data_IF_893370327644
#
_entry.id   IF_893370327644
#
_cell.length_a   1.000
_cell.length_b   1.000
_cell.length_c   1.000
_cell.angle_alpha   90.00
_cell.angle_beta   90.00
_cell.angle_gamma   90.00
#
_symmetry.space_group_name_H-M   'P 1'
#
loop_
_entity.id
_entity.type
_entity.pdbx_description
1 polymer ?
#
# COMPACT_ATOMS: atom_id res chain seq x y z
N UNK A 1 -26.71 -59.16 17.59
CA UNK A 1 -25.64 -59.25 17.30
C UNK A 1 -24.52 -59.11 18.42
N UNK A 2 -24.16 -60.01 19.54
CA UNK A 2 -23.21 -59.83 19.99
C UNK A 2 -21.77 -59.37 19.87
N UNK A 3 -21.95 -57.59 19.76
CA UNK A 3 -20.42 -57.17 20.13
C UNK A 3 -19.55 -57.55 20.63
N UNK A 4 -18.46 -57.61 20.19
CA UNK A 4 -17.04 -57.67 20.86
C UNK A 4 -16.64 -56.95 21.15
N UNK A 5 -16.72 -56.51 22.66
CA UNK A 5 -15.96 -55.40 23.03
C UNK A 5 -14.93 -55.30 23.26
N UNK A 6 -13.79 -55.80 22.87
CA UNK A 6 -12.77 -56.13 23.37
C UNK A 6 -11.72 -56.03 21.89
N UNK A 7 -12.26 -54.97 20.74
CA UNK A 7 -12.27 -54.73 19.36
C UNK A 7 -12.29 -53.58 19.50
N UNK A 8 -10.77 -52.46 19.76
CA UNK A 8 -11.07 -51.15 19.31
C UNK A 8 -11.81 -50.38 18.37
N UNK A 9 -13.45 -49.65 18.01
CA UNK A 9 -13.86 -49.31 17.06
C UNK A 9 -12.89 -48.12 16.75
N UNK A 10 -12.24 -48.02 15.37
CA UNK A 10 -11.60 -46.68 15.08
C UNK A 10 -12.67 -46.12 14.04
N UNK A 11 -12.60 -45.29 14.74
CA UNK A 11 -13.54 -44.08 13.89
C UNK A 11 -12.75 -42.79 13.21
N UNK A 12 -13.15 -42.80 12.13
CA UNK A 12 -11.95 -41.45 11.19
C UNK A 12 -13.09 -40.35 11.29
N UNK A 13 -12.81 -39.69 11.37
CA UNK A 13 -13.60 -38.01 11.38
C UNK A 13 -13.18 -37.62 10.24
N UNK A 14 -13.33 -36.68 9.51
CA UNK A 14 -13.07 -36.15 7.99
C UNK A 14 -13.90 -34.70 8.27
N UNK A 15 -12.76 -33.82 8.47
CA UNK A 15 -13.41 -32.51 8.70
C UNK A 15 -13.76 -31.90 6.74
N UNK A 16 -14.86 -31.68 6.89
CA UNK A 16 -15.62 -30.97 5.33
C UNK A 16 -15.35 -29.63 5.12
N UNK A 17 -15.35 -28.87 6.01
CA UNK A 17 -14.51 -27.65 5.87
C UNK A 17 -13.22 -27.04 5.80
N UNK A 18 -12.63 -26.30 5.37
CA UNK A 18 -11.15 -25.73 5.46
C UNK A 18 -11.30 -24.96 6.50
N UNK A 19 -10.01 -24.54 7.13
CA UNK A 19 -10.10 -23.67 8.00
C UNK A 19 -8.62 -22.81 7.53
N UNK A 20 -9.07 -21.42 7.20
CA UNK A 20 -8.27 -20.05 6.67
C UNK A 20 -8.14 -19.46 8.27
N UNK A 21 -6.58 -19.26 8.17
CA UNK A 21 -6.16 -18.20 9.20
C UNK A 21 -5.30 -17.05 8.44
N UNK A 22 -6.02 -16.05 8.76
CA UNK A 22 -4.98 -14.49 9.13
C UNK A 22 -4.64 -14.24 9.99
N UNK A 23 -2.73 -14.32 9.83
CA UNK A 23 -1.92 -13.67 10.48
C UNK A 23 -1.15 -12.15 10.19
N UNK A 24 -2.22 -11.27 10.71
CA UNK A 24 -1.49 -9.94 10.80
C UNK A 24 0.33 -9.61 11.57
N UNK A 25 1.02 -9.27 10.69
CA UNK A 25 2.12 -9.06 10.77
C UNK A 25 2.67 -7.18 10.61
N UNK A 26 4.07 -7.17 11.46
CA UNK A 26 4.12 -5.55 11.45
C UNK A 26 3.45 -4.54 11.62
N UNK A 27 3.43 -3.29 11.08
CA UNK A 27 2.27 -2.65 11.43
C UNK A 27 0.88 -3.00 11.45
N UNK A 28 0.09 -4.01 10.31
CA UNK A 28 -0.95 -4.19 10.46
C UNK A 28 -1.66 -4.70 11.63
N UNK A 29 -0.39 -5.50 12.66
CA UNK A 29 -0.80 -6.11 14.48
C UNK A 29 -1.53 -5.07 14.90
N UNK A 30 -1.78 -3.87 14.66
CA UNK A 30 -1.64 -2.32 15.68
C UNK A 30 -3.36 -2.21 15.01
N UNK A 31 -3.35 -2.02 13.56
CA UNK A 31 -4.31 -1.56 13.47
C UNK A 31 -5.84 -2.79 12.53
N UNK A 32 -5.28 -3.96 12.76
CA UNK A 32 -6.60 -5.00 12.74
C UNK A 32 -7.20 -4.95 14.06
N UNK A 33 -8.77 -4.41 13.93
CA UNK A 33 -9.49 -4.80 14.78
C UNK A 33 -10.51 -5.69 14.65
N UNK A 34 -10.80 -6.15 13.15
CA UNK A 34 -12.15 -7.57 12.88
C UNK A 34 -11.37 -7.47 11.70
N UNK A 35 -11.59 -9.01 11.04
CA UNK A 35 -11.36 -9.53 9.75
C UNK A 35 -12.64 -10.02 8.79
N UNK A 36 -12.70 -9.93 7.87
CA UNK A 36 -13.88 -10.59 7.01
C UNK A 36 -13.15 -11.77 5.86
N UNK A 37 -13.86 -12.50 5.31
CA UNK A 37 -13.31 -13.11 4.24
C UNK A 37 -14.09 -13.33 3.09
N UNK A 38 -14.52 -12.60 1.92
CA UNK A 38 -15.66 -12.87 0.68
C UNK A 38 -16.00 -14.46 0.60
N UNK A 39 -16.38 -15.72 0.87
CA UNK A 39 -16.78 -16.98 0.45
C UNK A 39 -17.91 -17.12 0.78
N UNK A 40 -18.34 -18.62 0.46
CA UNK A 40 -19.37 -19.15 0.45
C UNK A 40 -20.11 -18.85 1.76
N UNK A 41 -21.31 -18.68 2.23
CA UNK A 41 -22.01 -18.83 3.22
C UNK A 41 -22.92 -19.80 3.25
N UNK A 42 -22.95 -20.48 2.39
CA UNK A 42 -24.13 -22.00 2.65
C UNK A 42 -23.54 -22.87 2.00
N UNK A 43 -23.77 -24.29 1.93
CA UNK A 43 -23.66 -25.59 1.67
C UNK A 43 -24.66 -26.41 1.70
N UNK A 44 -24.65 -27.27 0.04
CA UNK A 44 -25.45 -28.94 0.34
C UNK A 44 -24.30 -29.76 1.57
N UNK A 45 -25.16 -30.71 1.86
CA UNK A 45 -24.33 -31.76 2.41
C UNK A 45 -24.92 -32.72 1.89
N UNK A 46 -24.70 -33.71 1.56
CA UNK A 46 -24.81 -35.77 0.79
C UNK A 46 -23.88 -36.54 1.63
N UNK A 47 -24.43 -37.26 2.51
CA UNK A 47 -23.61 -38.60 2.65
C UNK A 47 -22.90 -38.20 3.70
N UNK A 48 -23.15 -37.06 4.60
CA UNK A 48 -21.42 -36.95 5.38
C UNK A 48 -20.92 -36.14 4.69
N UNK A 49 -20.88 -35.59 3.65
CA UNK A 49 -19.29 -34.66 2.71
C UNK A 49 -20.23 -33.41 2.56
N UNK A 50 -19.57 -32.24 2.52
CA UNK A 50 -19.77 -31.12 1.77
C UNK A 50 -19.85 -31.36 0.18
N UNK A 51 -21.00 -31.52 -0.55
CA UNK A 51 -20.84 -31.17 -2.32
C UNK A 51 -20.97 -30.03 -3.00
N UNK A 52 -21.04 -28.73 -2.63
CA UNK A 52 -21.79 -27.60 -3.13
C UNK A 52 -21.45 -26.48 -2.32
N UNK A 53 -20.81 -25.48 -2.34
CA UNK A 53 -21.36 -24.39 -1.29
C UNK A 53 -21.87 -23.16 -2.32
N UNK A 54 -22.45 -22.31 -2.22
CA UNK A 54 -23.73 -21.15 -2.46
C UNK A 54 -23.76 -20.23 -1.52
N UNK A 55 -24.19 -18.93 -2.38
CA UNK A 55 -24.51 -18.33 -1.85
C UNK A 55 -22.80 -17.14 -1.29
N UNK A 56 -22.72 -16.49 -1.96
CA UNK A 56 -21.13 -15.62 -1.57
C UNK A 56 -21.51 -14.62 -0.89
N UNK A 57 -20.99 -14.42 0.21
CA UNK A 57 -20.76 -13.04 0.99
C UNK A 57 -20.01 -13.04 1.94
N UNK A 58 -19.80 -11.84 2.67
CA UNK A 58 -18.54 -11.52 3.96
C UNK A 58 -18.79 -12.30 4.92
N UNK A 59 -17.78 -13.58 5.86
CA UNK A 59 -18.25 -13.90 6.88
C UNK A 59 -17.09 -13.28 7.58
N UNK A 60 -17.38 -12.72 9.11
CA UNK A 60 -16.61 -12.85 10.00
C UNK A 60 -15.77 -13.98 10.60
N UNK A 61 -14.26 -13.72 10.59
CA UNK A 61 -13.55 -14.31 11.33
C UNK A 61 -13.67 -14.30 12.79
N UNK A 62 -13.08 -14.95 13.68
CA UNK A 62 -12.58 -15.53 15.28
C UNK A 62 -11.17 -14.69 15.34
N UNK A 63 -11.29 -13.91 16.47
CA UNK A 63 -10.31 -13.19 16.64
C UNK A 63 -9.56 -14.39 17.84
N UNK A 64 -7.79 -14.91 17.74
CA UNK A 64 -7.25 -15.86 18.22
C UNK A 64 -5.84 -15.58 18.77
N UNK A 65 -6.39 -15.81 20.48
CA UNK A 65 -4.64 -15.32 20.84
C UNK A 65 -3.99 -16.38 21.60
N UNK A 66 -2.85 -16.95 20.76
CA UNK A 66 -2.01 -17.38 21.66
C UNK A 66 -0.48 -17.69 21.68
N UNK A 67 0.47 -18.16 22.67
CA UNK A 67 1.65 -18.67 22.31
C UNK A 67 2.22 -19.12 21.29
N UNK A 68 3.39 -19.09 20.69
CA UNK A 68 3.68 -19.53 19.80
C UNK A 68 5.65 -19.57 19.72
N UNK A 69 6.00 -20.42 20.16
CA UNK A 69 7.22 -20.12 20.40
C UNK A 69 8.10 -19.22 21.16
N UNK A 70 7.14 -19.11 22.34
CA UNK A 70 7.65 -17.88 23.33
C UNK A 70 6.94 -16.39 22.79
N UNK A 71 6.34 -16.53 21.53
CA UNK A 71 6.12 -15.09 21.19
C UNK A 71 4.34 -14.88 21.30
N UNK A 72 3.72 -14.16 21.86
CA UNK A 72 2.31 -13.72 22.35
C UNK A 72 1.40 -13.80 20.11
N UNK A 73 1.34 -14.50 19.78
CA UNK A 73 0.72 -14.33 18.20
C UNK A 73 -1.02 -14.00 18.42
N UNK A 74 -0.89 -13.05 17.59
CA UNK A 74 -2.56 -12.65 17.29
C UNK A 74 -3.18 -13.06 15.65
N UNK A 75 -4.08 -13.29 15.74
CA UNK A 75 -4.78 -14.20 14.47
C UNK A 75 -5.91 -14.31 14.59
N UNK A 76 -6.35 -14.38 13.12
CA UNK A 76 -7.91 -14.46 12.53
C UNK A 76 -7.96 -15.70 12.13
N UNK A 77 -9.30 -16.54 12.46
CA UNK A 77 -9.82 -17.96 12.00
C UNK A 77 -10.81 -17.91 11.60
N UNK A 78 -11.39 -18.84 10.07
CA UNK A 78 -12.21 -18.85 10.25
C UNK A 78 -12.68 -20.51 9.47
N UNK A 79 -13.84 -21.01 9.84
CA UNK A 79 -13.77 -22.05 8.53
C UNK A 79 -15.01 -22.24 7.46
N UNK A 80 -14.25 -22.16 6.35
CA UNK A 80 -15.39 -21.94 5.32
C UNK A 80 -15.35 -23.05 4.57
N UNK A 81 -16.26 -22.85 3.42
CA UNK A 81 -17.13 -23.67 2.56
C UNK A 81 -15.90 -24.22 1.38
N UNK A 82 -15.31 -25.51 1.15
CA UNK A 82 -14.37 -25.87 0.23
C UNK A 82 -15.21 -24.63 -1.22
N UNK A 83 -14.28 -25.01 -2.45
CA UNK A 83 -14.44 -24.51 -3.81
C UNK A 83 -14.67 -23.48 -3.77
N UNK A 84 -14.32 -22.24 -2.94
CA UNK A 84 -14.81 -20.96 -3.36
C UNK A 84 -13.08 -20.30 -3.85
N UNK A 85 -12.87 -19.76 -5.12
CA UNK A 85 -11.94 -19.17 -4.84
C UNK A 85 -11.65 -17.44 -4.21
N UNK A 86 -11.06 -17.92 -3.07
CA UNK A 86 -10.71 -16.32 -2.31
C UNK A 86 -10.10 -15.70 -2.37
N UNK A 87 -10.20 -14.44 -2.89
CA UNK A 87 -8.83 -13.43 -3.59
C UNK A 87 -8.87 -12.27 -2.91
N UNK A 88 -9.92 -12.02 -1.83
CA UNK A 88 -9.67 -10.57 -1.07
C UNK A 88 -10.42 -10.74 0.41
N UNK A 89 -9.82 -10.12 1.32
CA UNK A 89 -10.65 -9.84 2.67
C UNK A 89 -10.49 -8.54 2.79
N UNK A 90 -11.43 -8.33 3.87
CA UNK A 90 -12.13 -6.94 3.90
C UNK A 90 -11.64 -6.67 6.02
N UNK A 91 -10.73 -5.85 6.23
CA UNK A 91 -10.13 -5.36 7.42
C UNK A 91 -11.22 -4.06 7.94
N UNK A 92 -11.60 -4.05 9.26
CA UNK A 92 -12.11 -3.04 10.09
C UNK A 92 -13.69 -2.71 9.43
N UNK A 93 -14.08 -3.45 9.16
CA UNK A 93 -15.75 -3.66 8.20
C UNK A 93 -15.91 -2.80 6.88
N UNK A 94 -14.51 -2.24 6.46
CA UNK A 94 -14.58 -1.05 5.47
C UNK A 94 -13.25 -1.61 4.35
N UNK A 95 -11.95 -1.83 4.93
CA UNK A 95 -10.92 -1.48 3.79
C UNK A 95 -10.93 -3.40 3.50
N UNK A 96 -11.26 -3.21 2.19
CA UNK A 96 -10.91 -4.24 1.03
C UNK A 96 -9.62 -4.58 0.77
N UNK A 97 -8.94 -5.44 0.82
CA UNK A 97 -7.75 -5.99 0.11
C UNK A 97 -7.51 -7.05 -0.36
N UNK A 98 -7.00 -7.25 -1.46
CA UNK A 98 -6.84 -8.32 -2.24
C UNK A 98 -5.70 -9.13 -1.54
N UNK A 99 -5.64 -10.53 -1.91
CA UNK A 99 -4.73 -11.60 -1.52
C UNK A 99 -3.61 -11.87 -2.43
N UNK A 100 -2.23 -11.74 -1.85
CA UNK A 100 -0.93 -11.46 -3.10
C UNK A 100 -1.29 -12.74 -3.88
N UNK A 101 -1.84 -14.36 -3.39
CA UNK A 101 -2.22 -15.41 -3.95
C UNK A 101 -3.85 -15.54 -3.61
N UNK A 102 -3.80 -15.88 -4.86
CA UNK A 102 -5.54 -16.20 -4.40
C UNK A 102 -5.85 -18.01 -4.02
N UNK A 103 -6.87 -18.18 -3.16
CA UNK A 103 -6.69 -19.39 -2.32
C UNK A 103 -8.07 -20.39 -2.91
N UNK A 104 -8.20 -21.18 -3.28
CA UNK A 104 -8.98 -22.78 -3.04
C UNK A 104 -9.17 -23.26 -2.20
N UNK A 105 -10.30 -23.18 -0.79
CA UNK A 105 -10.04 -24.34 -0.42
C UNK A 105 -10.58 -25.41 -0.14
N UNK A 106 -9.94 -26.33 0.08
CA UNK A 106 -10.48 -28.03 0.55
C UNK A 106 -10.66 -28.48 1.28
N UNK A 107 -11.45 -29.24 1.12
CA UNK A 107 -12.21 -30.02 2.85
C UNK A 107 -10.72 -30.69 3.35
N UNK A 108 -10.80 -30.44 4.74
CA UNK A 108 -9.74 -30.46 5.66
C UNK A 108 -8.48 -30.31 5.68
N UNK A 109 -8.38 -28.84 4.60
CA UNK A 109 -6.92 -28.63 4.54
C UNK A 109 -7.01 -26.94 5.44
N UNK A 110 -6.14 -26.51 5.85
CA UNK A 110 -5.79 -25.55 6.33
C UNK A 110 -4.06 -24.67 5.54
N UNK A 111 -4.97 -23.53 5.34
CA UNK A 111 -4.19 -22.26 5.08
C UNK A 111 -4.13 -21.01 6.08
N UNK A 112 -2.85 -20.57 5.35
CA UNK A 112 -1.98 -19.91 6.52
C UNK A 112 -2.15 -18.29 5.69
N UNK A 113 -2.44 -17.05 6.12
CA UNK A 113 -2.31 -16.60 5.18
C UNK A 113 -1.52 -14.90 6.22
N UNK A 114 -0.08 -14.66 5.80
CA UNK A 114 0.09 -13.44 5.94
C UNK A 114 -0.39 -12.06 5.75
N UNK A 115 -0.96 -11.55 6.58
CA UNK A 115 -1.28 -9.80 6.09
C UNK A 115 -0.56 -8.59 6.61
N UNK A 116 0.44 -8.05 5.99
CA UNK A 116 1.16 -6.98 6.39
C UNK A 116 0.37 -6.04 5.64
N UNK A 117 0.66 -4.43 6.43
CA UNK A 117 0.25 -3.52 6.08
C UNK A 117 -0.03 -3.03 4.56
N UNK A 118 -0.86 -2.84 3.57
CA UNK A 118 -0.59 -2.02 2.71
C UNK A 118 0.19 -0.91 3.04
N UNK A 119 1.74 -0.87 2.33
CA UNK A 119 2.05 0.40 2.35
C UNK A 119 2.41 1.17 1.03
N UNK A 120 1.00 1.54 0.41
CA UNK A 120 0.87 1.98 -1.20
C UNK A 120 1.77 2.10 -1.83
N UNK A 121 2.89 1.37 -1.62
CA UNK A 121 4.11 1.45 -2.74
C UNK A 121 4.72 -0.61 -2.78
N UNK A 122 5.39 -1.13 -3.58
CA UNK A 122 5.57 -2.00 -3.71
C UNK A 122 7.66 -2.11 -3.81
N UNK A 123 9.01 -2.62 -3.60
CA UNK A 123 10.08 -2.47 -3.97
C UNK A 123 10.70 -3.62 -4.21
N UNK A 124 11.38 -3.32 -5.44
CA UNK A 124 11.99 -4.37 -5.85
C UNK A 124 13.50 -5.09 -4.99
N UNK A 125 13.76 -4.58 -3.69
CA UNK A 125 14.92 -4.39 -3.45
C UNK A 125 16.34 -4.06 -3.90
N UNK A 126 16.14 -3.51 -5.23
CA UNK A 126 16.85 -2.54 -5.95
C UNK A 126 16.80 -1.22 -5.81
N UNK A 127 16.25 -0.57 -5.62
CA UNK A 127 16.10 0.79 -5.53
C UNK A 127 14.94 1.54 -6.53
N UNK A 128 13.97 0.16 -7.06
CA UNK A 128 13.12 0.81 -7.72
C UNK A 128 11.37 0.49 -7.19
N UNK A 129 10.44 1.35 -6.43
CA UNK A 129 9.56 1.44 -5.96
C UNK A 129 8.56 1.88 -7.31
N UNK A 130 7.35 1.11 -7.22
CA UNK A 130 6.13 1.44 -7.74
C UNK A 130 4.95 1.71 -6.45
N UNK A 131 4.17 3.35 -6.63
CA UNK A 131 3.27 4.06 -5.57
C UNK A 131 2.17 3.83 -6.36
N UNK A 132 1.23 3.51 -5.22
CA UNK A 132 0.27 3.23 -5.30
C UNK A 132 -1.30 4.47 -4.62
N UNK A 133 -0.68 4.93 -3.92
CA UNK A 133 -1.54 5.70 -2.96
C UNK A 133 -0.66 7.15 -2.30
N UNK A 134 -1.03 8.09 -1.99
CA UNK A 134 -0.57 9.19 -0.96
C UNK A 134 0.49 8.90 -0.09
N UNK A 135 -0.35 8.07 0.96
CA UNK A 135 0.50 7.51 1.80
C UNK A 135 1.89 6.64 1.61
N UNK A 136 1.46 5.84 0.24
CA UNK A 136 3.33 5.00 -0.65
C UNK A 136 3.83 6.40 -0.85
N UNK A 137 3.12 7.24 -2.01
CA UNK A 137 4.50 8.11 -2.11
C UNK A 137 5.22 9.21 -1.24
N UNK A 138 4.52 9.44 -0.04
CA UNK A 138 5.14 10.87 1.20
C UNK A 138 6.00 8.74 1.73
N UNK A 139 5.71 8.12 2.06
CA UNK A 139 6.72 7.29 2.47
C UNK A 139 7.93 7.10 1.89
N UNK A 140 7.98 6.98 0.30
CA UNK A 140 8.90 6.50 -0.40
C UNK A 140 9.69 7.91 -0.65
N UNK A 141 9.23 9.19 -0.21
CA UNK A 141 10.04 10.73 -0.55
C UNK A 141 10.94 10.31 0.84
N UNK A 142 9.87 9.63 2.29
CA UNK A 142 10.62 10.34 2.72
C UNK A 142 12.21 9.09 2.76
N UNK A 143 11.30 7.63 2.60
CA UNK A 143 12.94 6.71 2.03
C UNK A 143 13.64 7.58 1.24
N UNK A 144 13.42 8.16 0.18
CA UNK A 144 14.86 9.12 -0.29
C UNK A 144 15.26 9.76 0.69
N UNK A 145 14.44 10.83 1.38
CA UNK A 145 15.36 11.54 1.97
C UNK A 145 16.13 11.48 2.79
N UNK A 146 16.17 10.28 3.49
CA UNK A 146 16.94 9.90 4.60
C UNK A 146 18.12 8.98 3.83
N UNK A 147 18.44 9.23 2.59
CA UNK A 147 19.72 8.88 1.93
C UNK A 147 19.91 7.86 0.52
N UNK A 148 18.58 7.90 0.43
CA UNK A 148 17.90 6.79 -1.15
C UNK A 148 18.11 7.59 -1.95
N UNK A 149 18.58 8.87 -2.27
CA UNK A 149 17.86 10.37 -3.21
C UNK A 149 17.94 9.60 -4.85
N UNK A 150 18.58 8.30 -5.34
CA UNK A 150 19.07 7.86 -6.70
C UNK A 150 17.96 6.54 -6.55
N UNK A 151 16.67 6.85 -5.86
CA UNK A 151 15.90 5.77 -6.28
C UNK A 151 15.29 5.92 -7.36
N UNK A 152 14.42 4.71 -7.67
CA UNK A 152 13.28 5.03 -8.77
C UNK A 152 12.14 5.06 -8.23
N UNK A 153 11.07 6.12 -8.43
CA UNK A 153 9.90 6.29 -8.51
C UNK A 153 8.55 5.62 -9.70
N UNK A 154 7.98 5.25 -9.84
CA UNK A 154 6.92 4.89 -10.48
C UNK A 154 5.40 5.29 -10.22
N UNK A 155 4.51 6.08 -10.70
CA UNK A 155 3.32 6.23 -10.21
C UNK A 155 2.47 5.34 -11.09
N UNK A 156 1.59 4.19 -10.58
CA UNK A 156 0.76 3.22 -11.42
C UNK A 156 -0.86 3.84 -11.01
N UNK A 157 -1.33 4.37 -9.84
CA UNK A 157 -2.46 5.26 -10.06
C UNK A 157 -2.51 6.69 -9.54
N UNK A 158 -3.38 8.00 -9.84
CA UNK A 158 -3.45 9.12 -9.42
C UNK A 158 -3.47 9.49 -7.93
N UNK A 159 -2.68 10.23 -7.83
CA UNK A 159 -2.40 10.61 -5.89
C UNK A 159 -2.78 11.90 -6.05
N UNK A 160 -3.71 11.48 -4.89
CA UNK A 160 -4.50 13.46 -3.78
C UNK A 160 -3.55 13.48 -2.67
N UNK A 161 -2.88 14.16 -2.69
CA UNK A 161 -2.42 14.44 -1.30
C UNK A 161 -2.99 15.61 -0.75
N UNK A 162 -4.42 15.91 -0.98
CA UNK A 162 -5.29 16.98 -0.10
C UNK A 162 -4.85 16.82 1.13
N UNK A 163 -4.68 17.98 2.03
CA UNK A 163 -4.87 17.30 3.58
C UNK A 163 -3.48 16.92 4.24
N UNK A 164 -2.93 16.74 2.74
CA UNK A 164 -1.33 16.16 3.78
C UNK A 164 -0.21 16.94 3.57
N UNK A 165 0.77 17.05 4.70
CA UNK A 165 1.65 17.67 4.58
C UNK A 165 3.13 16.68 3.86
N UNK A 166 3.64 17.40 2.56
CA UNK A 166 4.73 17.43 2.17
C UNK A 166 5.80 17.68 1.99
N UNK A 167 6.95 16.75 2.57
CA UNK A 167 8.47 17.68 2.24
C UNK A 167 8.78 17.44 1.01
N UNK A 168 9.47 18.11 0.52
CA UNK A 168 9.97 18.29 -1.19
C UNK A 168 11.25 17.17 -1.52
N UNK A 169 11.15 16.29 -2.20
CA UNK A 169 12.20 15.15 -2.46
C UNK A 169 13.28 15.86 -3.18
N UNK A 170 14.09 15.67 -2.22
CA UNK A 170 15.50 16.40 -2.00
C UNK A 170 15.81 17.58 -1.30
N UNK A 171 16.03 17.94 -0.72
CA UNK A 171 15.78 19.56 -0.02
C UNK A 171 16.70 20.08 0.11
N UNK A 172 18.09 20.24 -0.61
CA UNK A 172 19.30 20.81 -0.23
C UNK A 172 20.24 20.55 -0.97
N UNK A 173 21.07 21.21 -1.93
CA UNK A 173 22.55 21.06 -2.53
C UNK A 173 23.15 19.59 -2.43
N UNK A 174 23.37 19.25 -1.00
CA UNK A 174 24.06 18.02 -0.78
C UNK A 174 23.00 16.73 -1.22
N UNK A 175 22.15 17.02 -0.91
CA UNK A 175 20.67 15.84 -0.53
C UNK A 175 19.71 15.83 -1.87
N UNK A 176 20.25 16.45 -2.91
CA UNK A 176 19.59 16.52 -4.33
C UNK A 176 19.12 14.86 -5.24
N UNK A 177 17.96 14.98 -5.12
CA UNK A 177 17.60 13.81 -5.64
C UNK A 177 18.26 13.57 -7.34
N UNK A 178 18.72 12.23 -7.22
CA UNK A 178 19.65 11.58 -8.55
C UNK A 178 18.82 10.46 -9.37
N UNK A 179 18.05 9.72 -8.73
CA UNK A 179 17.11 8.68 -9.61
C UNK A 179 16.43 9.14 -10.78
N UNK A 180 15.33 8.04 -10.99
CA UNK A 180 14.36 8.43 -12.21
C UNK A 180 12.82 8.58 -11.21
N UNK A 181 12.37 9.30 -11.62
CA UNK A 181 10.90 9.97 -11.10
C UNK A 181 9.78 9.72 -12.38
N UNK A 182 8.66 8.79 -12.22
CA UNK A 182 8.15 8.44 -13.79
C UNK A 182 6.79 8.37 -13.22
N UNK A 183 5.90 9.87 -13.69
CA UNK A 183 4.50 9.82 -13.44
C UNK A 183 3.53 9.31 -14.03
N UNK A 184 4.08 8.52 -14.95
CA UNK A 184 3.60 7.31 -16.12
C UNK A 184 2.50 7.81 -16.32
N UNK A 185 2.30 9.37 -16.46
CA UNK A 185 0.04 10.06 -17.05
C UNK A 185 -0.23 10.25 -15.76
N UNK A 186 0.24 9.89 -14.60
CA UNK A 186 -0.87 9.74 -13.65
C UNK A 186 -0.96 11.58 -13.23
N UNK A 187 -1.69 12.02 -12.38
CA UNK A 187 -2.01 13.18 -11.88
C UNK A 187 -1.77 12.88 -10.29
N UNK A 188 -1.11 14.14 -9.80
CA UNK A 188 -1.14 14.12 -8.55
C UNK A 188 -1.67 15.30 -8.30
N UNK A 189 -2.88 15.28 -7.02
CA UNK A 189 -3.51 16.83 -6.71
C UNK A 189 -3.50 17.08 -5.20
N UNK A 190 -3.68 18.24 -5.47
CA UNK A 190 -3.52 19.11 -4.00
C UNK A 190 -2.13 19.06 -3.24
N UNK A 191 -1.16 19.05 -3.96
CA UNK A 191 0.37 18.83 -3.58
C UNK A 191 -0.02 20.66 -2.49
N UNK A 192 0.41 20.23 -1.23
CA UNK A 192 0.78 22.33 -0.65
C UNK A 192 2.29 22.09 0.31
N UNK A 193 2.92 22.45 -0.11
CA UNK A 193 3.98 23.37 0.08
C UNK A 193 4.19 24.61 0.64
N UNK A 194 4.51 24.65 1.87
CA UNK A 194 4.34 25.90 2.70
C UNK A 194 5.69 26.02 3.58
N UNK A 195 6.59 27.39 3.93
CA UNK A 195 7.30 27.49 5.03
C UNK A 195 8.21 28.63 4.37
N UNK A 196 9.49 28.15 4.97
CA UNK A 196 11.07 28.57 4.72
C UNK A 196 12.42 27.84 4.13
N UNK A 197 11.59 26.76 3.06
CA UNK A 197 12.38 25.96 2.81
C UNK A 197 12.92 26.56 1.54
N UNK A 198 14.87 26.40 1.39
CA UNK A 198 15.26 27.20 -0.16
C UNK A 198 15.29 26.43 -1.01
N UNK A 199 14.26 25.20 -1.31
CA UNK A 199 13.92 24.86 -2.33
C UNK A 199 12.05 24.26 -2.71
N UNK A 200 11.17 25.01 -2.91
CA UNK A 200 9.78 24.12 -2.55
C UNK A 200 9.13 23.56 -4.05
N UNK A 201 8.72 22.41 -3.83
CA UNK A 201 7.94 21.87 -5.16
C UNK A 201 7.81 20.50 -4.85
N UNK A 202 7.44 19.68 -5.08
CA UNK A 202 7.04 18.28 -4.84
C UNK A 202 8.75 17.82 -5.48
N UNK A 203 9.93 18.41 -5.99
CA UNK A 203 11.09 18.18 -5.57
C UNK A 203 11.66 19.61 -5.37
N UNK A 204 12.56 19.34 -3.80
CA UNK A 204 13.35 21.01 -3.36
C UNK A 204 14.17 20.75 -4.69
N UNK A 205 15.05 19.90 -4.42
CA UNK A 205 16.44 20.08 -5.98
C UNK A 205 16.91 18.93 -6.41
N UNK A 206 16.62 18.66 -7.64
CA UNK A 206 16.77 17.73 -8.76
C UNK A 206 18.45 17.77 -9.03
N UNK A 207 19.48 16.60 -8.88
CA UNK A 207 20.63 17.13 -9.02
C UNK A 207 21.25 16.12 -10.47
N UNK A 208 22.37 16.67 -11.03
CA UNK A 208 22.89 16.08 -11.98
C UNK A 208 22.45 14.43 -12.14
N UNK A 209 22.31 14.32 -13.46
CA UNK A 209 21.54 12.84 -13.59
C UNK A 209 19.95 12.71 -13.30
N UNK A 210 19.49 13.41 -12.26
CA UNK A 210 18.10 13.11 -11.77
C UNK A 210 17.34 13.33 -13.17
N UNK A 211 16.32 12.05 -13.08
CA UNK A 211 15.26 12.49 -14.37
C UNK A 211 14.00 12.58 -13.80
N UNK A 212 13.16 14.04 -13.83
CA UNK A 212 11.75 13.78 -13.80
C UNK A 212 10.73 13.98 -14.64
N UNK A 213 9.75 12.58 -15.00
CA UNK A 213 8.82 12.86 -16.26
C UNK A 213 7.90 12.21 -16.18
N UNK A 214 7.04 12.96 -16.87
CA UNK A 214 5.45 12.27 -17.45
C UNK A 214 4.55 12.57 -15.88
N UNK A 215 5.16 14.07 -15.02
CA UNK A 215 4.30 14.04 -14.31
C UNK A 215 3.05 15.10 -14.61
N UNK A 216 1.78 15.22 -14.14
CA UNK A 216 1.01 15.73 -14.23
C UNK A 216 0.60 16.39 -12.72
N UNK A 217 0.92 17.76 -12.44
CA UNK A 217 0.22 18.12 -11.27
C UNK A 217 -1.23 19.06 -11.79
N UNK A 218 -1.97 19.24 -10.59
CA UNK A 218 -2.97 19.53 -10.20
C UNK A 218 -3.58 20.46 -8.95
N UNK A 219 -4.05 21.08 -9.04
CA UNK A 219 -4.23 22.18 -8.05
C UNK A 219 -3.69 22.38 -6.78
N UNK A 220 -2.32 22.53 -7.14
CA UNK A 220 -0.76 22.77 -6.17
C UNK A 220 -0.91 24.20 -5.47
N UNK A 221 -0.41 23.94 -4.43
CA UNK A 221 -0.43 25.21 -3.46
C UNK A 221 1.29 25.86 -3.04
N UNK A 222 2.06 25.83 -3.35
CA UNK A 222 3.44 25.84 -2.75
C UNK A 222 4.05 27.34 -2.75
N UNK A 223 4.26 27.78 -1.76
CA UNK A 223 5.25 29.27 -0.81
C UNK A 223 6.60 28.97 -0.21
N UNK A 224 6.53 29.62 -0.50
CA UNK A 224 8.36 29.92 0.34
C UNK A 224 8.56 30.93 0.71
N UNK A 225 9.11 31.56 2.17
CA UNK A 225 9.16 32.65 2.56
C UNK A 225 10.55 33.09 2.80
N UNK A 226 11.69 31.90 2.27
CA UNK A 226 12.90 32.07 2.11
C UNK A 226 13.09 33.16 1.06
N UNK A 227 14.07 33.82 1.67
CA UNK A 227 14.49 35.16 0.31
C UNK A 227 15.77 34.79 -0.73
N UNK A 228 16.09 33.73 -0.42
CA UNK A 228 17.37 33.04 -1.55
C UNK A 228 16.67 31.37 -2.23
N UNK A 229 15.29 31.24 -1.78
CA UNK A 229 14.10 30.39 -2.22
C UNK A 229 14.09 29.91 -3.74
N UNK A 230 13.74 28.65 -4.66
CA UNK A 230 13.55 29.25 -5.50
C UNK A 230 12.31 28.03 -5.53
N UNK A 231 11.30 27.91 -5.81
CA UNK A 231 10.08 27.87 -5.85
C UNK A 231 9.25 27.05 -7.24
N UNK A 232 8.73 26.00 -7.39
CA UNK A 232 8.28 25.57 -8.64
C UNK A 232 7.26 24.60 -8.68
N UNK A 233 6.05 24.49 -9.81
CA UNK A 233 5.39 23.49 -8.97
C UNK A 233 6.09 21.57 -9.12
N UNK A 234 7.04 21.39 -9.75
CA UNK A 234 7.87 20.38 -9.99
C UNK A 234 9.36 20.27 -9.03
N UNK A 235 9.65 21.33 -9.45
CA UNK A 235 10.93 21.64 -9.04
C UNK A 235 11.38 22.78 -8.61
N UNK A 236 12.05 23.33 -6.60
CA UNK A 236 12.15 24.64 -6.59
C UNK A 236 13.63 24.76 -7.96
N UNK A 237 14.75 23.76 -8.02
CA UNK A 237 15.88 23.93 -8.19
C UNK A 237 16.10 22.79 -9.04
N UNK A 238 16.49 22.57 -10.77
CA UNK A 238 17.03 21.63 -11.25
C UNK A 238 18.81 21.58 -11.69
N UNK A 239 19.28 20.90 -11.81
CA UNK A 239 20.29 20.28 -12.61
C UNK A 239 20.02 19.04 -13.63
N UNK A 240 18.93 18.38 -12.95
CA UNK A 240 18.56 17.06 -13.93
C UNK A 240 17.52 17.70 -15.35
N UNK A 241 17.43 16.07 -15.49
CA UNK A 241 16.04 16.29 -17.10
C UNK A 241 14.85 16.71 -16.29
N UNK A 242 13.72 17.60 -16.42
CA UNK A 242 12.37 17.68 -16.76
C UNK A 242 11.38 17.35 -18.14
N UNK A 243 10.72 16.22 -18.02
CA UNK A 243 10.61 15.69 -19.35
C UNK A 243 8.91 15.63 -19.27
N UNK A 244 7.70 16.47 -20.07
CA UNK A 244 6.70 15.84 -20.46
C UNK A 244 6.04 16.27 -18.98
N UNK A 245 6.39 17.19 -18.14
CA UNK A 245 5.90 17.75 -16.93
C UNK A 245 4.74 18.81 -17.28
N UNK A 246 3.55 18.94 -16.48
CA UNK A 246 3.03 19.88 -16.25
C UNK A 246 2.26 20.00 -15.13
N UNK A 247 1.76 21.56 -14.96
CA UNK A 247 1.16 21.81 -13.57
C UNK A 247 0.10 22.63 -13.97
N UNK A 248 -1.16 22.17 -13.76
CA UNK A 248 -2.60 22.99 -14.49
C UNK A 248 -3.78 22.67 -13.12
N UNK A 249 -4.48 23.11 -13.55
CA UNK A 249 -5.72 23.58 -12.63
C UNK A 249 -5.64 25.30 -12.14
N UNK A 250 -6.22 25.27 -11.16
CA UNK A 250 -6.40 26.53 -9.92
C UNK A 250 -4.78 26.02 -9.12
N UNK A 251 -3.83 26.79 -9.45
CA UNK A 251 -2.46 26.78 -8.55
C UNK A 251 -2.07 27.81 -8.06
N UNK A 252 -1.33 28.00 -7.47
CA UNK A 252 -0.49 29.22 -6.99
C UNK A 252 0.94 28.60 -6.32
N UNK A 253 1.99 29.74 -7.12
CA UNK A 253 3.31 29.18 -6.99
C UNK A 253 3.98 30.51 -6.50
N UNK A 254 4.08 30.79 -5.26
CA UNK A 254 4.51 32.01 -4.77
C UNK A 254 6.43 32.08 -3.99
N UNK A 255 7.35 32.74 -4.26
CA UNK A 255 8.29 32.95 -3.96
C UNK A 255 8.81 34.39 -3.94
N UNK A 256 10.12 34.69 -3.27
CA UNK A 256 11.00 35.91 -2.47
C UNK A 256 11.83 35.54 -4.19
N UNK A 257 12.64 34.50 -4.64
CA UNK A 257 13.47 34.78 -5.34
C UNK A 257 12.84 34.41 -6.90
N UNK A 258 13.74 32.90 -7.62
CA UNK A 258 13.51 32.42 -8.31
C UNK A 258 12.00 31.74 -8.47
N UNK A 259 10.75 32.36 -9.55
CA UNK A 259 9.72 31.44 -8.81
C UNK A 259 9.42 30.76 -10.48
N UNK A 260 8.80 29.85 -10.49
CA UNK A 260 8.26 28.96 -12.03
C UNK A 260 7.00 28.69 -11.97
N UNK A 261 6.49 28.03 -12.65
CA UNK A 261 5.18 27.26 -12.49
C UNK A 261 5.68 25.61 -12.43
N UNK A 262 6.37 25.37 -13.33
CA UNK A 262 7.01 24.10 -13.36
C UNK A 262 8.69 24.02 -12.44
N UNK A 263 9.40 24.93 -13.01
CA UNK A 263 10.37 24.89 -11.92
C UNK A 263 11.21 26.41 -11.87
N UNK A 264 11.44 26.41 -10.70
CA UNK A 264 11.81 27.82 -10.33
C UNK A 264 13.13 28.20 -10.84
N UNK A 265 14.24 27.49 -10.82
CA UNK A 265 15.81 27.70 -11.33
C UNK A 265 16.34 26.34 -12.17
N UNK A 266 16.54 26.73 -13.10
CA UNK A 266 17.32 25.52 -14.05
C UNK A 266 18.54 25.77 -14.63
#
# INVERSE_FOLDING_TARGET
>A
GTGDYQTPVTLTFTHQLAKVRVTPIGDALDEVTSLQLYTYTRCTYEKGEVVQGSQEDWIEMMKCEYTENGNAITSWEANVVPGYEITKLRANGTEERNLSAAITPEAGKFYDITLDKDKGYTDDGQGNYIVTTAEGLKAVADIANNGNLGINITLTENINLTDMEWTPIGTNYNNAYTGIFDGNGKTITGLTVTGSDQYAGLFGRIGSGGTVKNVVLEGVQITSDNSLGSVGGVAGYSYGNIEYCSVSGSFSVSGISDVGGVVGYQ
#
